data_IF_532496741396
#
_entry.id   IF_532496741396
#
_cell.length_a   1.000
_cell.length_b   1.000
_cell.length_c   1.000
_cell.angle_alpha   90.00
_cell.angle_beta   90.00
_cell.angle_gamma   90.00
#
_symmetry.space_group_name_H-M   'P 1'
#
loop_
_entity.id
_entity.type
_entity.pdbx_description
1 polymer ?
#
# COMPACT_ATOMS: atom_id res chain seq x y z
N UNK A 1 -16.66 -3.52 11.75
CA UNK A 1 -15.23 -2.47 11.67
C UNK A 1 -13.70 -2.71 12.54
N UNK A 2 -13.67 -3.17 13.55
CA UNK A 2 -12.98 -3.85 14.51
C UNK A 2 -12.01 -5.27 13.89
N UNK A 3 -13.23 -6.27 13.46
CA UNK A 3 -12.51 -7.14 12.75
C UNK A 3 -12.64 -7.54 11.57
N UNK A 4 -13.75 -6.82 10.43
CA UNK A 4 -13.76 -6.40 9.26
C UNK A 4 -12.67 -7.36 8.47
N UNK A 5 -11.42 -6.44 8.35
CA UNK A 5 -10.32 -7.06 7.77
C UNK A 5 -9.71 -8.13 7.67
N UNK A 6 -10.36 -8.98 8.86
CA UNK A 6 -9.97 -10.90 8.56
C UNK A 6 -10.99 -11.20 8.46
N UNK A 7 -11.63 -10.75 7.61
CA UNK A 7 -12.80 -11.22 6.48
C UNK A 7 -12.57 -10.90 5.46
N UNK A 8 -11.67 -9.64 5.09
CA UNK A 8 -11.74 -9.39 3.43
C UNK A 8 -10.91 -10.55 3.23
N UNK A 9 -11.42 -10.06 1.36
CA UNK A 9 -11.05 -10.90 -0.06
C UNK A 9 -9.29 -10.73 -0.23
N UNK A 10 -8.81 -10.27 1.02
CA UNK A 10 -7.30 -9.79 0.57
C UNK A 10 -5.81 -11.38 0.13
N UNK A 11 -6.75 -12.70 0.23
CA UNK A 11 -5.85 -13.87 -0.17
C UNK A 11 -6.52 -14.27 -1.87
N UNK A 12 -6.05 -13.59 -2.47
CA UNK A 12 -6.11 -14.64 -4.40
C UNK A 12 -6.12 -15.72 -4.28
N UNK A 13 -4.52 -16.32 -3.79
CA UNK A 13 -4.88 -17.48 -3.58
C UNK A 13 -5.11 -18.25 -2.61
N UNK A 14 -6.44 -18.15 -1.97
CA UNK A 14 -6.39 -18.75 -0.84
C UNK A 14 -6.17 -20.00 -0.02
N UNK A 15 -4.94 -19.25 0.27
CA UNK A 15 -3.76 -20.04 1.45
C UNK A 15 -4.81 -20.43 1.91
N UNK A 16 -5.16 -19.16 3.32
CA UNK A 16 -6.07 -19.96 4.05
C UNK A 16 -7.05 -20.93 4.05
N UNK A 17 -7.37 -21.28 3.29
CA UNK A 17 -8.37 -22.30 3.01
C UNK A 17 -7.68 -23.53 3.02
N UNK A 18 -6.99 -23.35 1.92
CA UNK A 18 -6.30 -24.44 1.04
C UNK A 18 -5.26 -25.26 2.35
N UNK A 19 -4.94 -24.75 3.25
CA UNK A 19 -3.84 -25.27 4.47
C UNK A 19 -4.92 -25.21 6.12
N UNK A 20 -6.15 -24.99 5.76
CA UNK A 20 -7.25 -25.52 7.23
C UNK A 20 -6.99 -27.02 7.59
N UNK A 21 -6.38 -27.79 6.57
CA UNK A 21 -6.61 -29.32 6.89
C UNK A 21 -5.41 -30.12 7.22
N UNK A 22 -4.09 -29.44 7.03
CA UNK A 22 -2.99 -29.03 7.94
C UNK A 22 -2.82 -28.88 9.17
N UNK A 23 -2.71 -29.41 10.11
CA UNK A 23 -2.63 -28.88 11.67
C UNK A 23 -1.09 -28.21 12.00
N UNK A 24 -0.11 -28.92 11.10
CA UNK A 24 1.22 -28.63 11.39
C UNK A 24 1.16 -27.19 11.14
N UNK A 25 0.65 -26.17 9.78
CA UNK A 25 0.59 -25.56 9.04
C UNK A 25 -0.61 -24.32 9.94
N UNK A 26 -1.49 -24.77 10.29
CA UNK A 26 -2.27 -23.83 10.67
C UNK A 26 -2.09 -23.38 12.34
N UNK A 27 -1.02 -24.11 12.98
CA UNK A 27 -0.23 -23.83 13.98
C UNK A 27 0.99 -22.81 13.71
N UNK A 28 1.28 -23.15 12.57
CA UNK A 28 2.59 -22.00 12.24
C UNK A 28 2.24 -20.84 12.24
N UNK A 29 1.00 -20.55 11.13
CA UNK A 29 0.63 -19.90 10.37
C UNK A 29 -0.32 -19.05 11.27
N UNK A 30 -0.83 -19.33 12.51
CA UNK A 30 -2.00 -19.01 13.31
C UNK A 30 -2.98 -18.37 12.03
N UNK A 31 -3.38 -19.15 11.48
CA UNK A 31 -4.69 -18.47 10.61
C UNK A 31 -6.02 -18.34 11.41
N UNK A 32 -6.60 -17.25 11.27
CA UNK A 32 -7.54 -16.81 11.90
C UNK A 32 -8.19 -18.07 12.59
N UNK A 33 -8.61 -18.32 14.09
CA UNK A 33 -9.40 -19.27 14.65
C UNK A 33 -10.63 -19.18 14.15
N UNK A 34 -11.55 -20.41 13.77
CA UNK A 34 -12.85 -20.95 13.56
C UNK A 34 -13.84 -19.80 14.51
N UNK A 35 -13.20 -19.11 15.44
CA UNK A 35 -13.73 -18.37 16.42
C UNK A 35 -13.68 -17.23 15.76
N UNK A 36 -13.00 -16.50 14.85
CA UNK A 36 -13.01 -15.32 14.23
C UNK A 36 -13.88 -15.10 13.34
N UNK A 37 -14.31 -16.48 12.73
CA UNK A 37 -15.98 -16.00 11.82
C UNK A 37 -17.08 -16.55 13.09
N UNK A 38 -16.64 -16.48 13.86
CA UNK A 38 -17.88 -16.77 14.28
C UNK A 38 -18.09 -15.02 15.65
N UNK A 39 -16.96 -14.12 15.28
CA UNK A 39 -17.22 -12.43 15.77
C UNK A 39 -18.44 -11.96 14.59
N UNK A 40 -18.46 -12.50 13.51
CA UNK A 40 -18.89 -11.49 12.56
C UNK A 40 -20.10 -11.94 11.81
N UNK A 41 -20.30 -13.45 12.29
CA UNK A 41 -21.61 -14.37 12.47
C UNK A 41 -22.76 -14.13 12.87
N UNK A 42 -23.87 -13.57 12.25
CA UNK A 42 -25.12 -12.76 13.24
C UNK A 42 -25.84 -14.37 14.26
N UNK A 43 -25.55 -15.39 13.82
CA UNK A 43 -26.10 -16.53 14.54
C UNK A 43 -25.33 -16.76 15.93
N UNK A 44 -24.07 -16.04 16.53
CA UNK A 44 -22.90 -16.04 17.16
C UNK A 44 -24.09 -14.96 18.39
N UNK A 45 -24.54 -14.09 18.12
CA UNK A 45 -25.27 -13.32 18.51
C UNK A 45 -26.46 -13.20 18.80
N UNK A 46 -27.63 -14.63 18.73
CA UNK A 46 -28.80 -15.08 18.99
C UNK A 46 -29.77 -14.70 17.74
N UNK A 47 -28.88 -13.97 16.73
CA UNK A 47 -29.62 -14.17 15.31
C UNK A 47 -29.96 -14.89 14.40
N UNK A 48 -30.91 -15.35 14.28
CA UNK A 48 -31.66 -15.90 13.24
C UNK A 48 -31.93 -15.84 12.00
N UNK A 49 -32.59 -16.58 11.05
CA UNK A 49 -32.36 -16.56 9.34
C UNK A 49 -33.71 -15.47 9.61
N UNK A 50 -34.87 -15.76 10.25
CA UNK A 50 -35.81 -14.92 9.92
C UNK A 50 -35.94 -13.51 10.60
N UNK A 51 -34.72 -13.29 11.22
CA UNK A 51 -34.38 -11.62 12.22
C UNK A 51 -33.58 -11.14 10.98
N UNK A 52 -33.41 -11.81 9.80
CA UNK A 52 -32.99 -10.75 8.88
C UNK A 52 -33.62 -9.84 8.05
N UNK A 53 -34.57 -9.98 8.29
CA UNK A 53 -35.89 -9.33 7.27
C UNK A 53 -36.76 -8.21 8.33
N UNK A 54 -35.85 -8.48 9.98
CA UNK A 54 -36.10 -7.20 10.43
C UNK A 54 -35.81 -5.91 10.31
N UNK A 55 -36.47 -5.27 10.90
CA UNK A 55 -36.56 -3.52 11.04
C UNK A 55 -35.60 -3.58 12.63
N UNK A 56 -34.42 -2.79 12.15
CA UNK A 56 -34.00 -2.36 13.68
C UNK A 56 -33.45 -0.70 13.84
N UNK A 57 -33.98 -0.11 14.84
CA UNK A 57 -33.29 0.79 15.05
C UNK A 57 -31.99 1.33 15.63
N UNK A 58 -31.20 1.33 14.61
CA UNK A 58 -29.32 1.54 15.39
C UNK A 58 -29.01 3.02 15.26
N UNK A 59 -29.06 3.26 16.79
CA UNK A 59 -28.29 4.28 17.17
C UNK A 59 -26.58 4.04 18.04
N UNK A 60 -25.87 4.67 16.79
CA UNK A 60 -24.39 4.44 17.18
C UNK A 60 -24.08 5.28 17.38
N UNK A 61 -23.13 5.52 18.89
CA UNK A 61 -22.87 6.52 19.56
C UNK A 61 -21.56 7.25 18.57
N UNK A 62 -20.72 5.96 17.41
CA UNK A 62 -19.91 6.14 16.72
C UNK A 62 -20.35 6.91 15.51
N UNK A 63 -19.95 7.90 14.94
CA UNK A 63 -20.01 8.35 13.57
C UNK A 63 -19.90 7.61 12.55
N UNK A 64 -20.38 6.37 12.38
CA UNK A 64 -20.59 5.60 11.05
C UNK A 64 -21.32 6.54 10.30
N UNK A 65 -21.03 6.64 8.51
CA UNK A 65 -22.01 6.76 7.65
C UNK A 65 -22.52 5.97 7.24
N UNK A 66 -22.48 4.99 7.30
CA UNK A 66 -23.41 3.80 6.78
C UNK A 66 -24.57 3.59 7.83
N UNK A 67 -24.86 4.06 8.91
CA UNK A 67 -25.75 3.89 9.19
C UNK A 67 -26.82 4.73 9.84
N UNK A 68 -26.14 6.02 9.61
CA UNK A 68 -26.45 7.63 9.43
C UNK A 68 -27.28 7.84 8.08
N UNK A 69 -27.21 7.16 6.96
CA UNK A 69 -27.71 7.38 6.16
C UNK A 69 -29.44 6.80 6.26
N UNK A 70 -30.01 6.28 7.21
CA UNK A 70 -31.33 5.92 7.34
C UNK A 70 -31.52 5.66 8.90
N UNK A 71 -32.55 5.79 9.41
CA UNK A 71 -32.72 5.62 11.01
C UNK A 71 -33.20 4.19 11.30
N UNK A 72 -33.54 3.23 10.35
CA UNK A 72 -33.91 2.23 10.41
C UNK A 72 -33.22 0.97 9.19
N UNK A 73 -32.76 0.21 9.76
CA UNK A 73 -32.14 -1.02 8.48
C UNK A 73 -32.82 -2.32 9.21
N UNK A 74 -33.52 -2.94 7.98
CA UNK A 74 -33.31 -4.14 8.22
C UNK A 74 -31.85 -4.80 8.48
N UNK A 75 -31.75 -5.81 9.70
CA UNK A 75 -30.81 -6.46 9.85
C UNK A 75 -29.52 -6.95 8.53
N UNK A 76 -30.51 -7.94 7.64
CA UNK A 76 -29.66 -7.93 6.33
C UNK A 76 -28.95 -6.68 5.19
N UNK A 77 -29.56 -5.34 5.19
CA UNK A 77 -29.04 -4.61 4.73
C UNK A 77 -27.59 -3.69 5.53
N UNK A 78 -27.69 -3.85 6.76
CA UNK A 78 -26.92 -3.39 7.64
C UNK A 78 -25.40 -3.86 7.45
N UNK A 79 -25.98 -5.48 7.57
CA UNK A 79 -24.53 -6.26 7.58
C UNK A 79 -24.13 -6.30 6.35
N UNK A 80 -24.86 -6.31 5.51
CA UNK A 80 -24.24 -6.15 3.88
C UNK A 80 -23.15 -4.62 3.57
N UNK A 81 -23.84 -3.50 3.91
CA UNK A 81 -23.55 -2.89 3.86
C UNK A 81 -22.39 -2.41 4.43
N UNK A 82 -21.94 -2.90 5.83
CA UNK A 82 -20.76 -3.29 6.37
C UNK A 82 -19.34 -4.29 5.96
N UNK A 83 -20.04 -5.15 5.52
CA UNK A 83 -19.07 -6.63 4.92
C UNK A 83 -18.55 -5.89 3.48
N UNK A 84 -19.48 -4.90 2.47
CA UNK A 84 -19.16 -4.15 1.22
C UNK A 84 -18.20 -3.12 1.69
N UNK A 85 -18.05 -2.79 2.96
CA UNK A 85 -17.32 -1.75 3.23
C UNK A 85 -15.88 -1.77 4.01
N UNK A 86 -16.04 -3.59 4.85
CA UNK A 86 -14.89 -3.66 5.37
C UNK A 86 -14.44 -4.80 4.88
N UNK A 87 -15.12 -5.87 4.42
CA UNK A 87 -14.72 -7.49 4.11
C UNK A 87 -14.21 -7.41 2.33
N UNK A 88 -14.24 -6.18 1.78
CA UNK A 88 -13.80 -6.61 0.30
C UNK A 88 -12.25 -6.43 0.45
N UNK A 89 -11.74 -5.46 -0.81
CA UNK A 89 -10.72 -6.28 -1.55
C UNK A 89 -9.25 -5.40 -0.92
N UNK A 90 -10.05 -4.87 0.04
CA UNK A 90 -8.95 -3.87 0.93
C UNK A 90 -9.11 -3.97 2.93
N UNK A 91 -7.95 -4.91 3.26
CA UNK A 91 -8.10 -4.63 4.68
C UNK A 91 -7.57 -3.50 5.15
N UNK A 92 -8.72 -2.66 6.20
CA UNK A 92 -8.14 -1.72 7.32
C UNK A 92 -8.31 -2.04 8.29
N UNK A 93 -6.88 -1.36 9.35
CA UNK A 93 -6.97 -1.42 10.34
C UNK A 93 -6.51 -0.43 11.05
N UNK A 94 -7.48 0.51 12.28
CA UNK A 94 -7.20 1.50 12.14
C UNK A 94 -7.98 2.07 13.68
N UNK A 95 -9.11 1.10 14.36
CA UNK A 95 -9.33 0.68 15.67
C UNK A 95 -8.32 1.18 17.12
N UNK A 96 -6.89 0.97 16.50
CA UNK A 96 -6.32 0.53 17.78
C UNK A 96 -5.58 1.67 17.86
N UNK A 97 -6.05 2.81 16.88
CA UNK A 97 -5.43 4.66 17.15
C UNK A 97 -6.60 4.96 18.57
N UNK A 98 -5.69 5.70 19.08
CA UNK A 98 -6.38 6.51 20.74
C UNK A 98 -7.15 7.48 20.49
N UNK A 99 -6.47 8.56 19.56
CA UNK A 99 -7.10 9.49 19.37
C UNK A 99 -8.82 9.38 18.56
N UNK A 100 -9.65 9.89 19.15
CA UNK A 100 -11.14 9.58 19.00
C UNK A 100 -11.07 10.03 17.73
N UNK A 101 -10.93 11.37 17.52
CA UNK A 101 -11.15 12.43 16.26
C UNK A 101 -10.31 11.43 15.30
N UNK A 102 -9.43 11.28 15.03
CA UNK A 102 -8.34 10.75 13.90
C UNK A 102 -8.99 9.41 13.98
N UNK A 103 -9.24 8.56 14.86
CA UNK A 103 -10.02 7.38 14.06
C UNK A 103 -12.09 7.37 13.22
N UNK A 104 -12.29 8.51 14.18
CA UNK A 104 -13.49 8.96 13.39
C UNK A 104 -13.73 9.20 12.13
N UNK A 105 -12.10 10.53 11.70
CA UNK A 105 -12.24 10.56 10.71
C UNK A 105 -12.04 9.70 9.68
N UNK A 106 -10.63 8.86 10.00
CA UNK A 106 -10.84 7.66 9.07
C UNK A 106 -11.71 6.80 8.85
N UNK A 107 -12.53 6.57 9.82
CA UNK A 107 -14.12 5.80 9.81
C UNK A 107 -14.79 6.37 8.63
N UNK A 108 -15.24 8.16 8.77
CA UNK A 108 -15.97 8.43 7.70
C UNK A 108 -15.33 8.68 6.78
N UNK A 109 -13.87 8.51 6.27
CA UNK A 109 -13.43 8.45 5.08
C UNK A 109 -13.90 7.26 4.23
N UNK A 110 -13.32 6.22 5.07
CA UNK A 110 -13.26 4.80 4.39
C UNK A 110 -14.78 4.13 4.17
N UNK A 111 -15.99 4.58 5.17
CA UNK A 111 -16.68 4.09 4.52
C UNK A 111 -17.50 4.68 3.56
N UNK A 112 -17.21 5.99 3.37
CA UNK A 112 -17.88 7.18 2.54
C UNK A 112 -17.21 6.84 1.08
N UNK A 113 -15.82 5.99 0.87
CA UNK A 113 -15.11 5.70 -0.23
C UNK A 113 -16.06 4.94 -1.03
N UNK A 114 -16.44 5.68 -2.25
CA UNK A 114 -16.83 4.45 -4.00
C UNK A 114 -16.04 4.20 -4.55
N UNK A 115 -16.09 3.04 -4.66
CA UNK A 115 -14.76 2.79 -5.74
C UNK A 115 -15.62 3.00 -7.01
N UNK A 116 -15.17 4.42 -7.63
CA UNK A 116 -15.35 4.65 -8.65
C UNK A 116 -14.66 4.06 -9.84
N UNK A 117 -15.56 3.81 -10.82
CA UNK A 117 -14.77 3.43 -12.31
C UNK A 117 -13.94 4.09 -12.96
N UNK A 118 -12.72 3.59 -12.86
CA UNK A 118 -11.68 4.72 -13.79
C UNK A 118 -11.71 4.93 -14.90
N UNK A 119 -11.47 5.98 -15.82
CA UNK A 119 -11.96 6.76 -16.91
C UNK A 119 -10.65 6.20 -17.70
N UNK A 120 -10.87 5.59 -18.74
CA UNK A 120 -9.98 5.02 -20.12
C UNK A 120 -8.81 6.06 -20.24
N UNK A 121 -8.71 7.46 -19.77
CA UNK A 121 -7.48 8.11 -19.62
C UNK A 121 -6.45 7.62 -18.01
N UNK A 122 -7.24 7.02 -17.61
CA UNK A 122 -6.63 6.64 -15.88
C UNK A 122 -5.86 5.19 -16.20
N UNK A 123 -6.71 4.57 -17.01
CA UNK A 123 -6.56 3.17 -17.24
C UNK A 123 -5.25 2.65 -18.27
N UNK A 124 -5.35 3.78 -19.05
CA UNK A 124 -3.83 3.94 -20.31
C UNK A 124 -2.62 4.50 -19.02
N UNK A 125 -3.12 5.22 -18.10
CA UNK A 125 -1.81 5.48 -17.54
C UNK A 125 -0.91 5.09 -16.55
N UNK A 126 -2.45 3.79 -15.74
CA UNK A 126 -1.49 3.67 -15.50
C UNK A 126 -1.16 1.90 -15.68
N UNK A 127 -1.69 1.43 -17.26
CA UNK A 127 -1.08 0.44 -18.26
C UNK A 127 0.34 1.00 -18.37
N UNK A 128 0.69 2.17 -18.85
CA UNK A 128 1.96 2.89 -19.08
C UNK A 128 2.78 2.70 -17.95
N UNK A 129 1.88 2.78 -17.31
CA UNK A 129 3.37 2.59 -15.63
C UNK A 129 3.72 1.22 -15.43
N UNK A 130 2.60 0.38 -15.39
CA UNK A 130 2.76 -1.11 -15.56
C UNK A 130 3.61 -1.70 -16.72
N UNK A 131 3.49 -1.46 -17.61
CA UNK A 131 4.74 -1.93 -18.68
C UNK A 131 5.98 -1.17 -18.64
N UNK A 132 6.55 0.07 -18.50
CA UNK A 132 7.82 0.67 -17.89
C UNK A 132 7.81 -0.10 -16.60
N UNK A 133 7.28 -0.24 -15.38
CA UNK A 133 7.65 -1.48 -14.89
C UNK A 133 8.25 -2.66 -15.03
N UNK A 134 7.82 -3.40 -16.00
CA UNK A 134 7.79 -4.62 -16.56
C UNK A 134 8.78 -4.69 -17.31
N UNK A 135 9.00 -3.59 -18.59
CA UNK A 135 9.69 -3.47 -19.42
C UNK A 135 11.07 -3.32 -18.99
N UNK A 136 11.60 -2.25 -17.67
CA UNK A 136 12.56 -2.32 -16.85
C UNK A 136 13.10 -3.40 -16.30
N UNK A 137 12.59 -4.18 -15.68
CA UNK A 137 12.64 -5.78 -14.99
C UNK A 137 13.31 -6.58 -16.50
N UNK A 138 12.55 -6.66 -17.20
CA UNK A 138 13.00 -7.85 -18.38
C UNK A 138 13.89 -7.02 -19.07
N UNK A 139 14.82 -5.68 -19.17
CA UNK A 139 15.71 -5.31 -19.82
C UNK A 139 16.87 -5.43 -18.85
N UNK A 140 16.81 -5.19 -17.67
CA UNK A 140 17.80 -5.54 -16.71
C UNK A 140 18.23 -7.19 -16.25
N UNK A 141 17.37 -8.14 -16.59
CA UNK A 141 17.97 -9.45 -16.40
C UNK A 141 17.91 -10.12 -17.69
N UNK A 142 17.91 -9.55 -18.65
CA UNK A 142 18.63 -9.34 -19.80
C UNK A 142 19.88 -9.10 -20.01
N UNK A 143 20.15 -7.80 -19.80
CA UNK A 143 21.36 -6.77 -19.65
C UNK A 143 21.92 -7.11 -18.28
N UNK A 144 22.60 -7.82 -17.18
CA UNK A 144 22.70 -7.82 -16.29
C UNK A 144 22.09 -9.57 -15.55
N UNK A 145 22.51 -10.19 -16.47
CA UNK A 145 21.95 -11.53 -16.18
C UNK A 145 22.70 -12.65 -14.72
N UNK A 146 23.75 -12.12 -14.61
CA UNK A 146 24.58 -12.82 -13.66
C UNK A 146 24.54 -11.93 -13.03
N UNK A 147 23.86 -10.58 -12.39
CA UNK A 147 24.01 -9.79 -11.09
C UNK A 147 22.88 -9.91 -10.37
N UNK A 148 22.76 -9.38 -9.03
CA UNK A 148 21.81 -9.50 -8.09
C UNK A 148 20.84 -7.91 -9.20
N UNK A 149 19.46 -8.12 -9.37
CA UNK A 149 18.91 -7.36 -9.45
C UNK A 149 17.37 -6.96 -8.35
N UNK A 150 17.43 -8.00 -7.86
CA UNK A 150 16.36 -7.74 -6.53
C UNK A 150 14.85 -7.36 -7.77
N UNK A 151 14.15 -8.07 -8.45
CA UNK A 151 13.49 -7.89 -9.42
C UNK A 151 11.83 -7.39 -8.39
N UNK A 152 11.35 -6.74 -9.35
CA UNK A 152 9.34 -6.60 -8.65
C UNK A 152 8.82 -7.23 -9.74
N UNK A 153 9.04 -8.79 -9.86
CA UNK A 153 8.10 -9.92 -10.36
C UNK A 153 6.65 -10.16 -9.25
N UNK A 154 6.07 -10.14 -10.16
CA UNK A 154 4.60 -10.33 -9.51
C UNK A 154 3.67 -9.17 -8.42
N UNK A 155 4.83 -8.06 -8.59
CA UNK A 155 4.41 -6.41 -7.67
C UNK A 155 4.30 -5.01 -8.49
N UNK A 156 4.55 -5.24 -9.59
CA UNK A 156 4.50 -4.54 -10.77
C UNK A 156 3.41 -3.22 -10.26
N UNK A 157 2.60 -3.50 -10.06
CA UNK A 157 1.44 -2.60 -9.33
C UNK A 157 2.13 -1.52 -8.71
N UNK A 158 2.84 -2.59 -7.43
CA UNK A 158 3.50 -1.23 -6.88
C UNK A 158 4.23 0.07 -7.15
N UNK A 159 4.16 0.13 -8.93
CA UNK A 159 5.29 1.35 -9.14
C UNK A 159 3.80 2.32 -9.62
N UNK A 160 2.66 1.96 -10.26
CA UNK A 160 1.44 2.76 -10.50
C UNK A 160 0.90 3.08 -9.04
N UNK A 161 1.12 2.75 -8.38
CA UNK A 161 0.26 2.62 -6.95
C UNK A 161 1.16 3.52 -6.10
N UNK A 162 2.21 3.64 -6.27
CA UNK A 162 3.36 4.52 -5.36
C UNK A 162 3.11 5.85 -6.05
N UNK A 163 3.05 5.90 -7.67
CA UNK A 163 3.15 7.45 -8.08
C UNK A 163 1.73 7.61 -7.88
N UNK A 164 0.81 7.19 -8.00
CA UNK A 164 -0.80 7.37 -7.71
C UNK A 164 -0.55 8.81 -6.43
N UNK A 165 -0.26 7.73 -5.10
CA UNK A 165 -0.32 8.10 -3.68
C UNK A 165 0.54 9.16 -3.73
N UNK A 166 1.82 9.42 -4.48
CA UNK A 166 2.44 10.70 -4.67
C UNK A 166 1.84 12.01 -5.64
N UNK A 167 1.29 11.43 -6.13
CA UNK A 167 0.50 12.42 -7.10
C UNK A 167 -0.78 12.59 -6.26
N UNK A 168 -1.64 12.10 -5.42
CA UNK A 168 -2.34 12.55 -4.64
C UNK A 168 -2.31 13.59 -3.57
N UNK A 169 -1.53 12.81 -3.46
CA UNK A 169 -1.02 13.60 -1.66
C UNK A 169 -0.16 15.40 -2.21
N UNK A 170 0.30 15.52 -3.20
CA UNK A 170 0.18 16.58 -4.15
C UNK A 170 -0.44 17.25 -4.23
N UNK A 171 -1.80 16.74 -4.46
CA UNK A 171 -2.54 17.89 -4.50
C UNK A 171 -3.24 18.44 -3.69
N UNK A 172 -2.76 17.59 -2.54
CA UNK A 172 -3.68 18.01 -0.61
C UNK A 172 -2.13 18.62 -0.37
N UNK A 173 -1.33 19.39 -1.07
CA UNK A 173 -0.28 19.96 -0.57
C UNK A 173 0.82 19.80 -0.33
N UNK A 174 1.61 18.18 -0.12
CA UNK A 174 2.91 17.63 0.40
C UNK A 174 3.45 18.27 -0.81
N UNK A 175 4.70 18.39 -0.37
CA UNK A 175 6.01 19.01 -1.18
C UNK A 175 7.23 18.09 -1.23
N UNK A 176 7.27 17.35 -0.08
CA UNK A 176 8.77 16.62 0.35
C UNK A 176 8.19 15.40 0.50
N UNK A 177 8.66 14.09 0.20
CA UNK A 177 8.62 12.69 -0.11
C UNK A 177 9.93 12.14 0.48
N UNK A 178 9.86 11.48 1.38
CA UNK A 178 11.29 10.66 2.01
C UNK A 178 10.27 9.16 1.55
N UNK A 179 11.52 8.18 1.41
CA UNK A 179 10.97 7.09 0.96
C UNK A 179 12.55 6.10 1.40
N UNK A 180 12.39 5.11 2.46
CA UNK A 180 12.90 3.69 2.61
C UNK A 180 12.54 2.60 1.84
N UNK A 181 13.03 1.80 1.65
CA UNK A 181 12.96 0.22 1.23
C UNK A 181 13.61 -0.48 1.37
N UNK A 182 13.56 -1.69 1.67
CA UNK A 182 14.15 -2.78 1.23
C UNK A 182 14.98 -2.77 0.03
N UNK A 183 15.57 -4.06 -0.75
CA UNK A 183 16.54 -4.41 -1.89
C UNK A 183 15.02 -4.45 -3.35
N UNK A 184 14.08 -5.67 -2.43
CA UNK A 184 12.99 -6.01 -3.55
C UNK A 184 12.09 -4.84 -4.47
N UNK A 185 12.78 -4.94 -5.65
CA UNK A 185 11.95 -3.57 -6.51
C UNK A 185 12.90 -2.40 -6.37
N UNK A 186 13.60 -2.17 -5.90
CA UNK A 186 14.44 -1.04 -5.63
C UNK A 186 14.74 -0.06 -6.59
N UNK A 187 15.68 -0.89 -7.85
CA UNK A 187 16.11 -0.11 -8.69
C UNK A 187 15.24 -0.01 -9.77
N UNK A 188 13.88 -0.45 -9.75
CA UNK A 188 12.52 -0.22 -10.29
C UNK A 188 12.08 1.66 -9.66
N UNK A 189 11.50 1.22 -8.63
CA UNK A 189 11.62 2.93 -7.61
C UNK A 189 12.19 3.99 -7.95
N UNK A 190 13.68 3.42 -8.15
CA UNK A 190 14.76 4.73 -8.47
C UNK A 190 14.44 4.94 -9.87
N UNK A 191 14.52 4.10 -10.59
CA UNK A 191 14.28 4.54 -12.45
C UNK A 191 12.68 5.16 -12.44
N UNK A 192 11.84 4.04 -12.35
CA UNK A 192 10.33 4.82 -12.33
C UNK A 192 9.53 5.73 -11.57
N UNK A 193 9.91 5.64 -10.42
CA UNK A 193 9.45 6.54 -9.57
C UNK A 193 9.79 8.10 -9.16
N UNK A 194 11.29 7.36 -8.69
CA UNK A 194 12.38 8.93 -7.98
C UNK A 194 12.99 9.47 -9.18
N UNK A 195 13.08 8.83 -10.80
CA UNK A 195 13.98 8.71 -11.86
C UNK A 195 15.46 9.47 -11.49
N UNK A 196 15.64 8.10 -10.79
CA UNK A 196 17.13 8.24 -11.57
C UNK A 196 17.54 7.77 -12.30
N UNK A 197 18.42 8.88 -13.15
CA UNK A 197 19.05 8.45 -14.64
C UNK A 197 19.04 7.15 -14.74
N UNK A 198 18.84 6.50 -16.12
CA UNK A 198 18.58 5.12 -15.75
C UNK A 198 20.30 4.56 -16.62
N UNK A 199 21.28 5.38 -17.10
CA UNK A 199 22.66 5.77 -17.87
C UNK A 199 23.07 5.78 -16.54
N UNK A 200 22.74 6.49 -15.47
CA UNK A 200 23.73 6.35 -14.03
C UNK A 200 23.41 5.01 -13.65
N UNK A 201 22.48 4.04 -13.05
CA UNK A 201 21.75 2.86 -12.61
C UNK A 201 22.74 2.05 -13.47
N UNK A 202 22.94 2.12 -14.98
CA UNK A 202 23.75 1.24 -15.82
C UNK A 202 25.11 1.62 -15.52
N UNK A 203 25.03 2.47 -15.04
CA UNK A 203 27.46 2.86 -14.90
C UNK A 203 27.74 1.96 -13.28
N UNK A 204 26.56 2.21 -12.99
CA UNK A 204 26.85 1.40 -11.39
C UNK A 204 27.02 0.01 -11.31
N UNK A 205 25.72 -0.50 -12.56
CA UNK A 205 26.19 -1.63 -12.89
C UNK A 205 27.61 -2.64 -12.97
N UNK A 206 28.18 -1.29 -13.96
CA UNK A 206 29.17 -1.62 -14.50
C UNK A 206 30.54 -1.42 -13.69
N UNK A 207 30.27 -0.80 -12.47
CA UNK A 207 31.50 -0.57 -11.44
C UNK A 207 31.78 0.36 -12.21
N UNK A 208 31.49 1.57 -12.59
CA UNK A 208 31.82 3.28 -13.55
C UNK A 208 31.17 4.24 -12.47
N UNK A 209 31.99 4.90 -11.55
CA UNK A 209 31.93 5.66 -10.73
C UNK A 209 31.36 6.72 -11.63
N UNK A 210 29.71 7.19 -10.91
CA UNK A 210 29.16 8.68 -12.11
C UNK A 210 29.91 9.56 -11.25
N UNK A 211 30.51 10.43 -12.50
CA UNK A 211 30.94 11.66 -11.68
C UNK A 211 29.87 12.89 -11.60
N UNK A 212 29.20 12.71 -10.24
CA UNK A 212 27.75 13.30 -10.32
C UNK A 212 28.93 14.49 -8.93
N UNK A 213 28.39 15.98 -9.58
CA UNK A 213 29.29 17.10 -8.66
C UNK A 213 28.95 17.30 -7.12
N UNK A 214 27.78 16.37 -6.85
CA UNK A 214 27.47 16.72 -5.38
C UNK A 214 27.19 15.48 -4.50
N UNK A 215 28.39 14.35 -4.38
CA UNK A 215 28.30 13.02 -3.92
C UNK A 215 28.91 12.74 -2.56
N UNK A 216 28.69 13.67 -1.23
CA UNK A 216 29.30 13.16 -0.47
C UNK A 216 28.98 11.63 -0.10
N UNK A 217 28.00 10.42 -1.01
CA UNK A 217 27.60 9.63 -0.86
C UNK A 217 27.99 8.35 -1.33
N UNK A 218 28.38 8.92 -2.80
CA UNK A 218 28.74 7.85 -3.83
C UNK A 218 30.46 7.79 -3.48
N UNK A 219 30.46 7.09 -2.49
CA UNK A 219 32.06 6.98 -1.53
C UNK A 219 32.32 5.06 -2.27
N UNK A 220 33.49 4.82 -3.03
CA UNK A 220 33.93 3.52 -3.45
C UNK A 220 33.91 2.44 -2.22
N UNK A 221 33.09 1.62 -2.56
CA UNK A 221 32.86 0.19 -1.58
C UNK A 221 31.15 0.16 -1.02
N UNK A 222 30.10 1.00 -1.11
CA UNK A 222 28.79 0.28 -0.96
C UNK A 222 28.41 -0.21 -2.09
N UNK A 223 27.31 -1.48 -2.06
CA UNK A 223 26.65 -1.67 -2.71
C UNK A 223 25.41 -1.45 -3.23
N UNK A 224 25.48 -1.32 -4.96
CA UNK A 224 24.18 -0.60 -5.51
C UNK A 224 22.95 -0.46 -5.17
N UNK A 225 22.49 -1.22 -4.51
CA UNK A 225 21.54 -1.51 -3.99
C UNK A 225 21.16 -0.35 -2.68
N UNK A 226 22.14 -0.21 -2.01
CA UNK A 226 22.00 0.74 -1.08
C UNK A 226 21.69 2.26 -1.12
N UNK A 227 22.49 2.27 -2.57
CA UNK A 227 22.33 3.89 -2.98
C UNK A 227 21.20 4.62 -3.02
N UNK A 228 21.05 5.75 -2.49
CA UNK A 228 19.84 6.61 -2.80
C UNK A 228 19.71 7.92 -3.70
N UNK A 229 18.51 8.61 -4.05
CA UNK A 229 18.85 9.64 -4.86
C UNK A 229 17.72 10.65 -4.87
N UNK A 230 17.96 11.71 -4.37
CA UNK A 230 17.08 12.83 -4.24
C UNK A 230 16.74 13.46 -5.96
N UNK A 231 15.20 13.47 -6.64
CA UNK A 231 15.30 14.07 -7.60
C UNK A 231 13.82 15.40 -7.38
N UNK A 232 14.26 16.60 -8.01
CA UNK A 232 12.91 18.07 -7.78
C UNK A 232 12.30 17.94 -9.20
N UNK A 233 11.31 18.15 -8.89
CA UNK A 233 10.40 18.30 -10.38
C UNK A 233 9.21 18.94 -10.38
N UNK A 234 9.05 19.82 -11.21
CA UNK A 234 7.36 20.38 -11.28
C UNK A 234 6.62 19.36 -10.79
N UNK A 235 5.19 19.79 -10.48
CA UNK A 235 3.99 19.07 -10.71
C UNK A 235 2.83 19.32 -11.39
N UNK A 236 2.44 18.51 -12.52
CA UNK A 236 1.49 18.87 -13.33
C UNK A 236 1.00 20.71 -13.54
N UNK A 237 0.00 20.70 -14.16
CA UNK A 237 -0.21 22.31 -14.38
C UNK A 237 0.08 22.96 -13.44
N UNK A 238 -0.40 22.53 -12.36
CA UNK A 238 0.10 23.96 -10.89
C UNK A 238 1.75 23.95 -10.77
N UNK A 239 2.58 23.88 -11.29
CA UNK A 239 3.99 24.13 -11.42
C UNK A 239 4.46 24.20 -9.72
N UNK A 240 3.79 23.13 -8.91
CA UNK A 240 4.37 22.97 -7.61
C UNK A 240 5.60 22.09 -7.84
N UNK A 241 6.88 22.78 -7.26
CA UNK A 241 7.66 21.99 -6.83
C UNK A 241 7.97 21.12 -5.68
N UNK A 242 8.13 19.51 -6.08
CA UNK A 242 7.88 18.74 -5.44
C UNK A 242 9.12 17.56 -5.51
N UNK A 243 9.84 17.42 -3.89
CA UNK A 243 10.92 16.76 -3.50
C UNK A 243 11.14 15.27 -3.64
N UNK A 244 11.68 14.40 -3.81
CA UNK A 244 11.27 13.09 -3.56
C UNK A 244 12.38 12.29 -3.69
N UNK A 245 12.72 11.78 -2.26
CA UNK A 245 13.98 11.29 -1.85
C UNK A 245 13.70 9.75 -1.70
N UNK A 246 14.89 8.76 -1.77
CA UNK A 246 14.80 7.58 -1.52
C UNK A 246 15.89 7.81 -1.01
N UNK A 247 15.87 7.50 -0.20
CA UNK A 247 17.28 7.45 1.23
C UNK A 247 18.20 5.88 1.06
N UNK A 248 19.48 6.04 1.38
CA UNK A 248 20.65 5.11 1.01
C UNK A 248 20.09 4.31 2.06
N UNK A 249 20.24 3.39 2.12
CA UNK A 249 19.78 2.25 2.75
C UNK A 249 20.43 0.98 3.09
N UNK A 250 20.52 -0.01 3.81
CA UNK A 250 20.75 -1.42 3.67
C UNK A 250 19.07 -2.19 3.86
N UNK A 251 19.07 -3.31 3.46
CA UNK A 251 17.64 -4.11 3.11
C UNK A 251 16.84 -4.51 4.50
N UNK A 252 17.29 -3.61 5.73
CA UNK A 252 16.70 -3.99 6.91
C UNK A 252 15.99 -2.99 7.20
N UNK A 253 13.96 -3.30 7.12
CA UNK A 253 13.47 -2.63 7.29
C UNK A 253 13.65 -1.79 9.03
N UNK A 254 13.85 -2.40 10.12
CA UNK A 254 13.62 -2.06 11.34
C UNK A 254 15.21 -1.10 11.60
N UNK A 255 15.55 -1.21 10.41
CA UNK A 255 17.23 -0.21 10.44
C UNK A 255 16.60 0.88 9.83
N UNK A 256 15.57 0.69 8.63
CA UNK A 256 15.91 2.18 7.71
C UNK A 256 13.88 3.19 8.12
N UNK A 257 13.31 2.43 9.10
CA UNK A 257 12.51 2.89 9.80
C UNK A 257 12.59 4.42 10.21
N UNK A 258 13.81 4.02 11.59
CA UNK A 258 14.13 5.63 12.26
C UNK A 258 14.77 6.77 11.06
N UNK A 259 15.51 6.17 10.32
CA UNK A 259 15.89 7.22 9.44
C UNK A 259 14.89 7.63 8.50
N UNK A 260 13.91 7.03 8.07
CA UNK A 260 13.23 7.68 7.71
C UNK A 260 12.52 8.81 8.07
N UNK A 261 11.95 8.36 9.49
CA UNK A 261 11.19 9.35 10.26
C UNK A 261 12.52 10.80 10.60
N UNK A 262 13.52 10.20 10.85
CA UNK A 262 14.51 11.27 11.19
C UNK A 262 14.16 12.34 10.09
N UNK A 263 15.20 12.01 8.77
CA UNK A 263 15.23 12.41 7.60
C UNK A 263 13.53 13.79 7.58
N UNK A 264 12.53 12.71 7.45
CA UNK A 264 11.40 13.35 7.28
C UNK A 264 11.05 14.61 8.58
N UNK A 265 11.93 14.07 9.73
CA UNK A 265 11.99 15.47 10.67
C UNK A 265 12.73 16.39 10.31
N UNK A 266 13.67 16.29 9.79
CA UNK A 266 14.97 17.65 9.21
C UNK A 266 14.51 18.31 8.31
N UNK A 267 13.23 17.54 7.24
CA UNK A 267 12.86 18.74 5.86
C UNK A 267 11.34 19.55 6.44
#
# INVERSE_FOLDING_TARGET
MTHGHLCADIDPLKLAEHYKDSPSLAEKFRFPDQKLNDLLNPASYGFTEADMEREFYIHMPMQSTIVKRKPKWKLRDVLDAYRQAYCGQVGIQFMHIQDREVCNWIREKFESIQFREQSEAEKVHMYTRLNWSHQWGAFMAQKFNTMKRFGLDGCESFVPGLKFCIDSAVEEGARTFVIGMAHRGRLNTLANVVRKPMEVIMAEFQGIAPKLKDDSAAQAGDVKYHLGTTFRRRYGSSGAEIKLTLLANPSHLEAVNPCVQGRARAE
#
